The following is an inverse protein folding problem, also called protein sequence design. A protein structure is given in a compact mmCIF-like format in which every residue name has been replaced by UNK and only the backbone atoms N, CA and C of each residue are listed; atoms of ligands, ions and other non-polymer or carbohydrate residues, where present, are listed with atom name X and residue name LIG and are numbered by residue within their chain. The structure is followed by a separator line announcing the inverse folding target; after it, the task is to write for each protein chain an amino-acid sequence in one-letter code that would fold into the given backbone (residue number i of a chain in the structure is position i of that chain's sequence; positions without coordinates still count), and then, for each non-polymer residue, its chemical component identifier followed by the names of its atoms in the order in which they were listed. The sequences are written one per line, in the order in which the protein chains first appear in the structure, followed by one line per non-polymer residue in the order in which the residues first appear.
data_IF_245875792497
#
_entry.id   IF_245875792497
#
_cell.length_a   1.000
_cell.length_b   1.000
_cell.length_c   1.000
_cell.angle_alpha   90.00
_cell.angle_beta   90.00
_cell.angle_gamma   90.00
#
_symmetry.space_group_name_H-M   'P 1'
#
loop_
_entity.id
_entity.type
_entity.pdbx_description
1 polymer ?
#
# COMPACT_ATOMS: atom_id res chain seq x y z
N UNK A 1 -5.54 -9.43 7.43
CA UNK A 1 -4.40 -9.36 6.60
C UNK A 1 -3.66 -8.38 7.27
N UNK A 2 -2.54 -8.10 7.30
CA UNK A 2 -2.07 -6.89 7.22
C UNK A 2 -1.86 -6.13 7.05
N UNK A 3 -1.63 -4.64 7.22
CA UNK A 3 -1.59 -3.37 6.52
C UNK A 3 -0.10 -2.95 6.74
N UNK A 4 0.54 -2.23 6.21
CA UNK A 4 1.44 -1.32 5.74
C UNK A 4 0.85 0.42 6.67
N UNK A 5 1.39 0.41 7.50
CA UNK A 5 1.26 1.95 8.12
C UNK A 5 2.93 2.77 7.75
N UNK A 6 2.80 3.85 6.93
CA UNK A 6 3.63 4.79 6.54
C UNK A 6 3.18 5.88 7.48
N UNK A 7 4.42 6.87 7.72
CA UNK A 7 4.65 8.37 8.62
C UNK A 7 3.39 8.84 6.96
N UNK A 8 2.95 10.03 7.67
CA UNK A 8 2.06 10.60 7.10
C UNK A 8 2.62 11.35 5.74
N UNK A 9 1.96 11.29 4.87
CA UNK A 9 2.55 11.36 3.19
C UNK A 9 3.80 10.70 2.37
N UNK A 10 3.90 9.20 3.41
CA UNK A 10 5.18 8.60 3.02
C UNK A 10 4.46 7.67 1.81
N UNK A 11 2.87 7.09 2.10
CA UNK A 11 2.54 6.06 1.10
C UNK A 11 2.37 6.47 0.03
N UNK A 12 1.81 8.03 0.10
CA UNK A 12 1.82 8.41 -1.39
C UNK A 12 3.03 8.76 -2.52
N UNK A 13 4.16 9.27 -1.48
CA UNK A 13 5.25 9.09 -2.24
C UNK A 13 6.08 7.60 -2.70
N UNK A 14 5.90 6.46 -1.42
CA UNK A 14 6.06 5.16 -2.15
C UNK A 14 5.16 5.14 -3.50
N UNK A 15 3.95 5.18 -3.32
CA UNK A 15 3.09 4.94 -4.77
C UNK A 15 3.91 5.75 -6.06
N UNK A 16 4.60 7.22 -5.53
CA UNK A 16 4.97 7.92 -6.50
C UNK A 16 6.59 7.51 -7.27
N UNK A 17 7.23 7.05 -5.91
CA UNK A 17 8.20 6.14 -6.49
C UNK A 17 8.10 4.82 -7.14
N UNK A 18 6.95 4.11 -6.99
CA UNK A 18 6.47 2.59 -7.69
C UNK A 18 6.33 3.54 -9.33
N UNK A 19 5.79 4.07 -9.47
CA UNK A 19 4.86 4.91 -10.85
C UNK A 19 6.51 5.24 -11.64
N UNK A 20 7.45 5.65 -10.88
CA UNK A 20 8.95 6.35 -11.27
C UNK A 20 9.35 4.85 -12.12
N UNK A 21 9.56 4.12 -11.12
CA UNK A 21 10.30 2.66 -11.09
C UNK A 21 9.75 1.76 -12.37
N UNK A 22 8.18 1.82 -12.56
CA UNK A 22 7.55 1.56 -13.20
C UNK A 22 7.13 1.54 -14.41
N UNK A 23 7.65 3.02 -14.95
CA UNK A 23 7.42 4.15 -16.22
C UNK A 23 5.84 4.25 -16.69
N UNK A 24 5.31 4.17 -15.15
CA UNK A 24 4.04 4.13 -15.19
C UNK A 24 3.52 5.63 -15.11
N UNK A 25 2.97 6.11 -16.55
CA UNK A 25 2.56 8.04 -16.26
C UNK A 25 1.07 8.00 -15.52
N UNK A 26 0.37 7.15 -14.65
CA UNK A 26 -0.33 7.21 -13.86
C UNK A 26 -0.79 6.16 -12.93
N UNK A 27 -1.26 6.28 -11.69
CA UNK A 27 -1.61 5.00 -10.76
C UNK A 27 -2.29 3.90 -11.64
N UNK A 28 -3.58 4.05 -12.39
CA UNK A 28 -4.22 3.57 -12.74
C UNK A 28 -3.24 2.64 -13.86
N UNK A 29 -2.12 2.87 -14.38
CA UNK A 29 -1.60 1.92 -15.11
C UNK A 29 -0.45 1.24 -14.55
N UNK A 30 -0.54 1.48 -13.01
CA UNK A 30 0.20 -0.13 -12.21
C UNK A 30 -0.99 -1.03 -12.26
N UNK A 31 -2.42 -0.76 -12.83
CA UNK A 31 -2.95 -2.48 -12.97
C UNK A 31 -2.28 -2.77 -14.26
N UNK A 32 -1.59 -2.29 -15.09
CA UNK A 32 -1.49 -3.25 -15.70
C UNK A 32 -0.28 -4.49 -15.54
N UNK A 33 0.70 -4.23 -14.67
CA UNK A 33 1.73 -4.79 -14.09
C UNK A 33 1.01 -6.64 -13.26
N UNK A 34 0.01 -6.48 -12.98
CA UNK A 34 -0.89 -7.63 -12.64
C UNK A 34 -0.88 -7.24 -10.99
N UNK A 35 -1.06 -5.99 -10.56
CA UNK A 35 -1.71 -6.13 -8.83
C UNK A 35 -2.35 -6.59 -8.72
N UNK A 36 -2.44 -7.11 -7.52
CA UNK A 36 -3.79 -7.63 -6.51
C UNK A 36 -4.78 -6.89 -6.25
N UNK A 37 -5.51 -5.42 -7.14
CA UNK A 37 -6.11 -4.58 -6.62
C UNK A 37 -6.90 -3.76 -7.71
N UNK A 38 -7.71 -3.20 -7.52
CA UNK A 38 -8.90 -2.31 -8.81
C UNK A 38 -8.21 -0.91 -8.33
N UNK A 39 -8.56 -0.28 -8.97
CA UNK A 39 -8.16 1.26 -9.23
C UNK A 39 -8.73 2.48 -8.45
N UNK A 40 -10.08 1.91 -8.16
CA UNK A 40 -10.70 2.29 -6.64
C UNK A 40 -9.65 2.24 -5.55
N UNK A 41 -9.38 0.83 -5.04
CA UNK A 41 -8.82 1.09 -3.91
C UNK A 41 -7.61 1.78 -4.13
N UNK A 42 -6.35 1.29 -5.28
CA UNK A 42 -5.74 2.18 -5.43
C UNK A 42 -5.37 3.90 -5.37
N UNK A 43 -6.30 4.45 -5.82
CA UNK A 43 -6.60 6.09 -5.52
C UNK A 43 -6.88 6.04 -4.09
N UNK A 44 -7.64 5.19 -3.35
CA UNK A 44 -7.87 5.08 -1.82
C UNK A 44 -6.08 5.43 -0.78
N UNK A 45 -5.59 3.84 -1.60
CA UNK A 45 -4.19 4.18 -1.37
C UNK A 45 -3.20 5.68 -1.64
N UNK A 46 -3.31 5.76 -2.78
CA UNK A 46 -2.84 7.29 -2.91
C UNK A 46 -2.80 8.69 -2.33
N UNK A 47 -4.48 8.82 -2.24
CA UNK A 47 -5.18 9.59 -1.20
C UNK A 47 -4.70 9.30 0.23
N UNK A 48 -4.28 8.21 0.49
CA UNK A 48 -3.79 7.80 2.37
C UNK A 48 -5.48 7.79 3.12
N UNK A 49 -6.17 7.83 2.27
CA UNK A 49 -7.77 7.49 2.89
C UNK A 49 -7.49 5.73 3.46
N UNK A 50 -6.65 5.14 3.05
CA UNK A 50 -6.57 3.86 3.58
C UNK A 50 -5.42 2.91 3.44
N UNK A 51 -5.18 1.92 4.18
CA UNK A 51 -3.54 1.63 4.40
C UNK A 51 -3.40 0.63 3.56
N UNK A 52 -2.29 0.37 2.84
CA UNK A 52 -2.14 -0.56 2.20
C UNK A 52 -2.05 -1.88 2.76
N UNK A 53 -2.09 -2.91 2.10
CA UNK A 53 -2.33 -4.17 2.50
C UNK A 53 -1.01 -4.92 2.38
N UNK A 54 -0.13 -5.61 3.15
CA UNK A 54 1.01 -6.00 3.18
C UNK A 54 1.40 -6.28 1.90
N UNK A 55 0.22 -7.33 1.19
CA UNK A 55 0.46 -8.32 0.01
C UNK A 55 0.61 -7.31 -1.06
N UNK A 56 0.05 -6.51 -1.12
CA UNK A 56 -0.17 -5.02 -2.24
C UNK A 56 1.15 -4.69 -2.41
N UNK A 57 1.67 -4.48 -1.07
CA UNK A 57 2.92 -3.55 -1.12
C UNK A 57 4.59 -4.35 -1.26
N UNK A 58 4.19 -5.70 -0.57
CA UNK A 58 4.97 -6.53 -1.23
C UNK A 58 5.26 -6.61 -3.00
N UNK A 59 4.17 -7.02 -3.61
CA UNK A 59 4.05 -7.29 -4.96
C UNK A 59 4.64 -5.76 -5.75
N UNK A 60 4.18 -4.75 -5.10
CA UNK A 60 5.27 -3.55 -5.68
C UNK A 60 5.89 -3.40 -5.35
N UNK A 61 6.93 -3.94 -3.83
CA UNK A 61 8.15 -3.92 -3.99
C UNK A 61 8.70 -5.24 -4.90
N UNK A 62 8.81 -5.99 -4.91
CA UNK A 62 8.64 -7.04 -6.04
C UNK A 62 8.82 -6.83 -7.55
N UNK A 63 7.76 -5.97 -7.59
CA UNK A 63 7.84 -5.09 -9.29
C UNK A 63 8.68 -4.16 -9.88
N UNK A 64 8.84 -3.88 -8.89
CA UNK A 64 9.31 -1.76 -8.77
C UNK A 64 10.78 -2.73 -8.16
N UNK A 65 11.39 -3.52 -8.02
CA UNK A 65 12.99 -3.52 -7.39
C UNK A 65 13.25 -2.28 -6.23
N UNK A 66 12.55 -3.18 -5.41
CA UNK A 66 12.59 -1.25 -4.02
C UNK A 66 12.84 -2.37 -2.81
N UNK A 67 13.89 -1.91 -2.31
CA UNK A 67 14.68 -2.77 -1.65
C UNK A 67 13.40 -1.87 -0.13
N UNK A 68 13.03 -2.87 0.64
CA UNK A 68 12.55 -2.06 2.15
C UNK A 68 13.29 -1.81 2.96
N UNK A 69 14.55 -1.65 3.05
CA UNK A 69 15.43 -1.14 4.54
C UNK A 69 15.62 0.51 3.39
N UNK A 70 15.23 0.66 2.37
CA UNK A 70 15.23 2.51 2.16
C UNK A 70 13.79 2.74 2.87
N UNK A 71 12.67 1.94 3.40
CA UNK A 71 11.45 2.58 3.41
C UNK A 71 11.29 2.68 5.17
N UNK A 72 10.63 3.82 5.59
CA UNK A 72 10.27 4.16 7.43
C UNK A 72 9.19 3.68 7.04
N UNK A 73 8.35 2.26 7.37
CA UNK A 73 7.20 1.49 7.69
C UNK A 73 6.97 0.64 8.66
N UNK A 74 5.89 0.67 9.06
CA UNK A 74 5.48 -0.13 10.44
C UNK A 74 4.23 -1.27 10.14
N UNK A 75 4.44 -2.61 10.05
CA UNK A 75 3.61 -3.34 9.74
C UNK A 75 2.53 -3.65 11.32
N UNK A 76 1.03 -3.08 10.61
CA UNK A 76 -0.29 -3.25 11.87
C UNK A 76 -0.87 -4.41 11.14
N UNK A 77 -1.21 -5.60 12.17
CA UNK A 77 -2.06 -6.78 12.07
C UNK A 77 -3.47 -6.26 12.21
N UNK A 78 -4.46 -7.19 11.38
CA UNK A 78 -5.81 -6.32 11.76
C UNK A 78 -6.75 -6.13 12.53
N UNK A 79 -6.24 -7.17 13.58
CA UNK A 79 -6.73 -6.71 14.99
C UNK A 79 -6.87 -5.89 15.88
N UNK A 80 -5.89 -4.98 15.31
CA UNK A 80 -6.00 -3.34 15.80
C UNK A 80 -7.27 -2.52 15.71
N UNK A 81 -8.30 -2.37 16.11
CA UNK A 81 -9.76 -2.23 16.19
C UNK A 81 -10.50 -2.75 16.45
N UNK A 82 -10.76 -4.35 16.25
CA UNK A 82 -11.61 -4.99 17.47
C UNK A 82 -11.45 -5.05 18.67
N UNK A 83 -12.00 -4.08 19.00
CA UNK A 83 -12.65 -4.42 20.87
C UNK A 83 -14.19 -5.47 20.63
N UNK A 84 -13.53 -6.18 20.82
CA UNK A 84 -14.51 -7.40 21.21
C UNK A 84 -15.90 -6.75 22.05
N UNK A 85 -16.93 -6.07 21.33
CA UNK A 85 -18.13 -5.43 21.51
C UNK A 85 -18.67 -6.16 22.44
N UNK A 86 -19.13 -6.53 23.57
CA UNK A 86 -20.52 -6.59 23.93
C UNK A 86 -20.09 -8.60 24.91
N UNK A 87 -19.98 -8.53 25.76
CA UNK A 87 -20.94 -9.78 26.46
C UNK A 87 -22.34 -8.85 26.60
N UNK A 88 -23.31 -9.54 26.30
CA UNK A 88 -24.54 -9.55 26.69
C UNK A 88 -25.51 -10.86 26.46
#
# INVERSE_FOLDING_TARGET
MARVKFVKGNQKEFLDLVKSKLLSPSIRGLLQFGLSTNYSSLKNYYGERRLLPKILFDEMLHLAKIDVGDLDVKFVEDSWGQVKGGKS
#
